data_IF_996264348563
#
_entry.id   IF_996264348563
#
_cell.length_a   1.000
_cell.length_b   1.000
_cell.length_c   1.000
_cell.angle_alpha   90.00
_cell.angle_beta   90.00
_cell.angle_gamma   90.00
#
_symmetry.space_group_name_H-M   'P 1'
#
loop_
_entity.id
_entity.type
_entity.pdbx_description
1 polymer ?
#
# COMPACT_ATOMS: atom_id res chain seq x y z
N UNK A 1 3.29 11.20 -3.12
CA UNK A 1 4.11 12.57 -3.21
C UNK A 1 3.64 13.22 -2.51
N UNK A 2 2.05 13.76 -2.57
CA UNK A 2 1.26 14.62 -1.19
C UNK A 2 1.62 14.20 0.27
N UNK A 3 1.53 13.51 0.43
CA UNK A 3 1.82 13.67 2.38
C UNK A 3 3.28 13.82 2.97
N UNK A 4 4.43 13.84 1.92
CA UNK A 4 5.53 14.37 2.29
C UNK A 4 5.63 16.22 1.87
N UNK A 5 5.14 16.51 0.88
CA UNK A 5 4.84 18.17 0.63
C UNK A 5 4.01 18.83 1.76
N UNK A 6 3.18 17.68 2.44
CA UNK A 6 2.25 18.80 3.67
C UNK A 6 2.94 19.20 5.15
N UNK A 7 4.22 18.95 4.69
CA UNK A 7 5.30 19.24 6.13
C UNK A 7 5.99 20.06 5.84
N UNK A 8 6.43 20.85 4.53
CA UNK A 8 7.23 21.88 4.61
C UNK A 8 8.59 21.55 4.65
N UNK A 9 8.69 20.28 4.93
CA UNK A 9 10.26 20.15 5.23
C UNK A 9 11.06 19.94 3.40
N UNK A 10 12.40 20.75 4.17
CA UNK A 10 13.12 20.51 2.73
C UNK A 10 13.66 19.71 2.67
N UNK A 11 14.03 18.56 1.57
CA UNK A 11 14.05 17.26 1.36
C UNK A 11 15.92 16.90 1.59
N UNK A 12 16.00 18.18 1.34
CA UNK A 12 17.91 17.93 1.90
C UNK A 12 18.95 17.65 3.21
N UNK A 13 17.59 18.22 4.06
CA UNK A 13 18.19 17.98 5.69
C UNK A 13 17.60 17.02 6.17
N UNK A 14 16.85 15.66 5.60
CA UNK A 14 16.20 15.01 5.96
C UNK A 14 17.00 13.70 5.85
N UNK A 15 17.34 12.66 6.92
CA UNK A 15 17.48 11.44 6.90
C UNK A 15 16.44 10.45 7.59
N UNK A 16 16.44 9.09 6.88
CA UNK A 16 16.25 8.16 7.35
C UNK A 16 17.01 6.89 7.98
N UNK A 17 16.80 6.67 9.58
CA UNK A 17 17.65 5.70 10.01
C UNK A 17 16.87 4.13 9.40
N UNK A 18 17.62 3.10 8.82
CA UNK A 18 17.32 2.01 8.11
C UNK A 18 17.85 0.97 9.49
N UNK A 19 17.03 -0.04 10.25
CA UNK A 19 17.36 -1.10 11.02
C UNK A 19 16.15 -2.32 10.45
N UNK A 20 16.85 -3.56 10.57
CA UNK A 20 16.11 -4.80 10.92
C UNK A 20 15.94 -5.15 11.72
N UNK A 21 16.30 -5.12 13.16
CA UNK A 21 16.01 -5.23 14.35
C UNK A 21 16.23 -4.27 15.06
N UNK A 22 15.27 -4.40 16.45
CA UNK A 22 15.41 -3.91 17.63
C UNK A 22 16.01 -4.32 18.43
N UNK A 23 17.35 -4.06 18.04
CA UNK A 23 18.75 -4.43 19.21
C UNK A 23 19.57 -3.16 19.39
N UNK A 24 20.22 -3.12 20.43
CA UNK A 24 20.83 -1.57 20.65
C UNK A 24 22.05 -2.02 19.82
N UNK A 25 22.73 -2.47 19.38
CA UNK A 25 23.88 -2.73 18.26
C UNK A 25 23.17 -2.06 17.24
N UNK A 26 22.18 -2.92 16.54
CA UNK A 26 22.14 -2.28 15.17
C UNK A 26 21.07 -1.10 14.84
N UNK A 27 20.23 -0.18 16.32
CA UNK A 27 20.29 1.04 16.05
C UNK A 27 21.35 1.64 15.98
N UNK A 28 22.17 1.80 17.14
CA UNK A 28 23.32 2.77 17.22
C UNK A 28 24.10 2.55 16.00
N UNK A 29 24.06 1.44 14.90
CA UNK A 29 24.87 0.98 14.06
C UNK A 29 23.83 2.17 12.42
N UNK A 30 22.73 2.21 13.01
CA UNK A 30 21.54 2.61 11.95
C UNK A 30 21.80 4.16 11.88
N UNK A 31 21.93 5.15 13.37
CA UNK A 31 22.12 6.20 13.85
C UNK A 31 23.63 6.37 13.31
N UNK A 32 24.29 5.72 12.90
CA UNK A 32 25.84 6.28 12.65
C UNK A 32 26.00 6.43 10.87
N UNK A 33 24.83 5.58 10.14
CA UNK A 33 24.87 5.11 9.05
C UNK A 33 23.88 5.90 8.85
N UNK A 34 22.95 6.85 8.79
CA UNK A 34 21.66 7.65 7.93
C UNK A 34 21.98 7.79 6.75
N UNK A 35 21.03 7.23 6.02
CA UNK A 35 20.68 6.98 4.96
C UNK A 35 19.03 8.40 4.10
N UNK A 36 19.55 8.99 2.97
CA UNK A 36 18.14 9.95 2.74
C UNK A 36 17.08 8.83 2.18
N UNK A 37 16.05 9.55 2.63
CA UNK A 37 15.04 8.65 2.07
C UNK A 37 14.78 8.34 0.83
N UNK A 38 14.12 7.26 0.47
CA UNK A 38 14.20 6.62 -0.78
C UNK A 38 13.10 6.90 -1.86
N UNK A 39 12.50 8.01 -2.32
CA UNK A 39 11.24 8.93 -3.36
C UNK A 39 10.66 7.58 -3.92
N UNK A 40 11.14 6.74 -4.46
CA UNK A 40 10.39 5.50 -4.88
C UNK A 40 10.13 4.86 -4.08
N UNK A 41 10.35 4.29 -3.28
CA UNK A 41 9.59 3.60 -2.05
C UNK A 41 8.50 4.22 -1.70
N UNK A 42 8.59 5.67 -1.14
CA UNK A 42 7.54 5.95 -1.26
C UNK A 42 6.13 6.46 -2.37
N UNK A 43 6.51 6.55 -3.50
CA UNK A 43 5.90 6.75 -5.08
C UNK A 43 5.27 5.24 -4.68
N UNK A 44 5.95 4.06 -4.47
CA UNK A 44 5.40 2.08 -4.76
C UNK A 44 3.88 2.56 -3.55
N UNK A 45 4.19 2.78 -2.27
CA UNK A 45 3.10 2.95 -1.25
C UNK A 45 2.22 3.90 -1.74
N UNK A 46 1.58 5.18 -2.23
CA UNK A 46 1.26 6.03 -2.92
C UNK A 46 -0.03 5.21 -3.66
N UNK A 47 1.03 4.63 -5.04
CA UNK A 47 0.23 4.05 -5.73
C UNK A 47 -0.72 3.04 -5.23
N UNK A 48 0.00 2.24 -4.78
CA UNK A 48 -1.16 1.43 -4.27
C UNK A 48 -1.70 1.38 -3.66
N UNK A 49 -2.01 2.18 -2.46
CA UNK A 49 -2.65 3.28 -1.59
C UNK A 49 -4.29 3.33 -2.06
N UNK A 50 -3.61 4.37 -3.23
CA UNK A 50 -4.60 4.90 -4.78
C UNK A 50 -5.63 4.12 -5.51
N UNK A 51 -4.89 3.08 -5.48
CA UNK A 51 -5.65 1.72 -6.33
C UNK A 51 -6.52 1.22 -5.44
N UNK A 52 -6.10 0.49 -4.35
CA UNK A 52 -6.50 -0.42 -3.10
C UNK A 52 -7.99 1.13 -3.13
N UNK A 53 -7.88 2.06 -2.93
CA UNK A 53 -9.06 3.24 -2.49
C UNK A 53 -10.17 2.99 -3.67
N UNK A 54 -9.73 3.02 -4.85
CA UNK A 54 -10.25 3.17 -5.68
C UNK A 54 -11.19 1.87 -5.85
N UNK A 55 -10.35 0.60 -6.24
CA UNK A 55 -11.40 -0.71 -6.29
C UNK A 55 -11.50 -0.60 -4.76
N UNK A 56 -11.30 -0.61 -3.89
CA UNK A 56 -12.17 -0.82 -2.81
C UNK A 56 -13.36 -0.13 -3.28
N UNK A 57 -13.76 1.31 -3.20
CA UNK A 57 -14.73 2.39 -3.73
C UNK A 57 -15.92 1.56 -5.10
N UNK A 58 -15.11 1.20 -5.30
CA UNK A 58 -16.12 0.87 -7.12
C UNK A 58 -16.64 -0.26 -6.60
N UNK A 59 -16.13 -1.24 -5.85
CA UNK A 59 -16.54 -2.89 -5.34
C UNK A 59 -17.84 -2.49 -4.51
N UNK A 60 -17.57 -2.01 -3.40
CA UNK A 60 -18.50 -1.38 -2.21
C UNK A 60 -19.67 -0.85 -3.06
N UNK A 61 -19.33 -0.32 -3.81
CA UNK A 61 -20.64 0.53 -4.68
C UNK A 61 -21.47 -0.45 -5.66
N UNK A 62 -20.41 -0.76 -5.99
CA UNK A 62 -21.07 -2.01 -7.07
C UNK A 62 -21.90 -3.57 -6.45
N UNK A 63 -21.71 -3.30 -5.08
CA UNK A 63 -21.81 -4.66 -4.06
C UNK A 63 -23.42 -4.18 -3.68
N UNK A 64 -22.96 -2.83 -3.45
CA UNK A 64 -23.95 -1.96 -2.86
C UNK A 64 -25.79 -1.83 -3.84
N UNK A 65 -25.30 -1.25 -4.43
CA UNK A 65 -26.29 -1.20 -6.27
C UNK A 65 -26.72 -2.81 -6.78
N UNK A 66 -25.65 -3.21 -7.03
CA UNK A 66 -25.96 -4.81 -7.75
C UNK A 66 -27.30 -5.57 -6.32
N UNK A 67 -27.06 -5.40 -5.30
CA UNK A 67 -27.72 -6.40 -4.31
C UNK A 67 -28.49 -5.69 -3.70
N UNK A 68 -28.81 -4.77 -3.44
CA UNK A 68 -29.66 -3.88 -2.74
C UNK A 68 -31.11 -4.13 -3.77
N UNK A 69 -31.25 -4.62 -4.63
CA UNK A 69 -32.34 -4.68 -5.78
C UNK A 69 -32.99 -5.80 -5.91
N UNK A 70 -31.90 -6.86 -6.53
CA UNK A 70 -31.92 -8.06 -7.00
C UNK A 70 -32.86 -9.51 -6.07
N UNK A 71 -32.10 -9.49 -5.15
CA UNK A 71 -32.24 -10.27 -3.99
C UNK A 71 -32.67 -9.91 -2.75
N UNK A 72 -33.80 -10.05 -2.03
CA UNK A 72 -34.52 -9.95 -1.14
C UNK A 72 -34.22 -10.64 0.33
N UNK A 73 -33.23 -11.95 0.02
CA UNK A 73 -33.06 -12.89 1.36
C UNK A 73 -31.95 -13.45 0.98
N UNK A 74 -31.01 -12.49 0.35
CA UNK A 74 -29.02 -13.17 0.48
C UNK A 74 -28.83 -12.79 2.19
N UNK A 75 -28.81 -13.66 2.07
CA UNK A 75 -27.41 -13.59 3.84
C UNK A 75 -25.68 -13.02 3.03
N UNK A 76 -25.94 -11.75 3.95
CA UNK A 76 -24.72 -10.47 4.03
C UNK A 76 -23.09 -11.76 3.85
N UNK A 77 -23.77 -12.49 4.98
CA UNK A 77 -21.86 -13.57 5.33
C UNK A 77 -21.48 -13.98 3.89
N UNK A 78 -22.52 -14.33 3.34
CA UNK A 78 -22.49 -15.50 2.19
C UNK A 78 -21.43 -14.94 1.09
N UNK A 79 -21.90 -13.35 0.88
CA UNK A 79 -21.31 -12.56 0.18
C UNK A 79 -19.78 -11.67 0.81
N UNK A 80 -19.63 -11.77 2.13
CA UNK A 80 -18.85 -10.91 2.30
C UNK A 80 -17.74 -12.59 2.01
N UNK A 81 -17.69 -13.71 2.62
CA UNK A 81 -16.94 -14.98 2.24
C UNK A 81 -16.26 -15.23 0.72
N UNK A 82 -16.90 -14.61 -0.26
CA UNK A 82 -17.04 -14.65 -1.56
C UNK A 82 -15.44 -13.04 -1.90
N UNK A 83 -16.18 -12.36 -1.17
CA UNK A 83 -15.52 -11.24 -1.42
C UNK A 83 -14.01 -11.28 -0.60
N UNK A 84 -14.00 -11.72 0.52
CA UNK A 84 -12.79 -11.32 1.44
C UNK A 84 -11.65 -12.10 0.60
N UNK A 85 -12.11 -14.05 0.55
CA UNK A 85 -11.36 -14.63 -0.84
C UNK A 85 -10.84 -13.99 -1.90
N UNK A 86 -11.95 -12.97 -2.74
CA UNK A 86 -11.76 -12.02 -4.12
C UNK A 86 -10.24 -11.35 -3.55
N UNK A 87 -10.94 -10.66 -2.68
CA UNK A 87 -9.77 -9.42 -2.23
C UNK A 87 -8.44 -9.74 -1.55
N UNK A 88 -8.78 -11.07 -1.27
CA UNK A 88 -6.87 -11.21 -0.93
C UNK A 88 -6.62 -12.23 -1.72
N UNK A 89 -7.38 -12.47 -2.96
CA UNK A 89 -6.39 -13.06 -4.58
C UNK A 89 -5.65 -11.82 -5.14
N UNK A 90 -6.92 -10.74 -5.04
CA UNK A 90 -6.49 -9.46 -5.84
C UNK A 90 -5.15 -8.53 -5.46
N UNK A 91 -5.58 -8.78 -3.88
CA UNK A 91 -4.25 -8.05 -3.13
C UNK A 91 -3.17 -8.79 -3.43
N UNK A 92 -3.05 -10.04 -3.53
CA UNK A 92 -2.31 -10.66 -3.31
C UNK A 92 -1.46 -11.04 -4.66
N UNK A 93 -2.33 -10.98 -5.93
CA UNK A 93 -1.92 -10.61 -7.29
C UNK A 93 -1.02 -9.12 -7.55
N UNK A 94 -1.84 -8.22 -6.59
CA UNK A 94 -1.58 -6.49 -7.08
C UNK A 94 -0.16 -6.62 -6.23
N UNK A 95 0.30 -7.54 -5.08
CA UNK A 95 1.47 -7.38 -4.34
C UNK A 95 2.67 -8.20 -4.81
N UNK A 96 2.54 -9.64 -5.35
CA UNK A 96 3.26 -10.15 -6.09
C UNK A 96 3.42 -10.02 -8.17
N UNK A 97 2.39 -9.28 -8.34
CA UNK A 97 2.76 -9.12 -9.74
C UNK A 97 2.73 -7.32 -10.07
N UNK A 98 2.17 -6.63 -9.10
CA UNK A 98 2.63 -5.15 -9.40
C UNK A 98 3.62 -4.61 -8.76
N UNK A 99 4.38 -5.06 -7.53
CA UNK A 99 5.30 -4.59 -6.76
C UNK A 99 6.81 -4.99 -7.58
N UNK A 100 7.43 -5.98 -7.79
CA UNK A 100 8.11 -6.38 -8.62
C UNK A 100 8.36 -5.87 -10.17
N UNK A 101 7.19 -5.25 -10.48
CA UNK A 101 7.58 -4.64 -11.75
C UNK A 101 7.67 -3.37 -11.62
N UNK A 102 7.02 -2.31 -10.39
CA UNK A 102 7.33 -1.45 -9.68
C UNK A 102 8.74 -1.48 -9.16
N UNK A 103 9.21 -2.18 -8.11
CA UNK A 103 10.93 -2.52 -7.86
C UNK A 103 11.98 -2.35 -9.22
N UNK A 104 11.14 -3.53 -10.04
CA UNK A 104 12.27 -3.68 -11.42
C UNK A 104 12.40 -1.75 -11.85
N UNK A 105 11.48 -1.22 -12.22
CA UNK A 105 11.15 0.59 -12.60
C UNK A 105 11.92 1.27 -11.62
N UNK A 106 12.22 0.73 -10.59
CA UNK A 106 13.36 1.34 -9.36
C UNK A 106 14.30 0.78 -9.63
N UNK A 107 14.82 0.21 -9.95
CA UNK A 107 16.17 -0.78 -10.05
C UNK A 107 17.35 -0.58 -11.66
N UNK A 108 15.88 0.25 -12.44
CA UNK A 108 16.82 0.66 -13.86
C UNK A 108 16.96 2.29 -13.68
N UNK A 109 16.47 2.60 -13.03
CA UNK A 109 17.41 4.04 -12.74
C UNK A 109 17.79 4.14 -11.65
#
# INVERSE_FOLDING_TARGET
MRIIQCTGFKTNDTYRARFSSVTEKDVVKALDNLVRPNKDEAMAVDARQEIDLKVGVAFTRFQTSYFQGKYGNLDSRVISLVFCSVFHYLFFYCIFSVLPYLLYFISEE
#
